data_IF_744898586394
#
_entry.id   IF_744898586394
#
_cell.length_a   1.000
_cell.length_b   1.000
_cell.length_c   1.000
_cell.angle_alpha   90.00
_cell.angle_beta   90.00
_cell.angle_gamma   90.00
#
_symmetry.space_group_name_H-M   'P 1'
#
loop_
_entity.id
_entity.type
_entity.pdbx_description
1 polymer ?
#
# COMPACT_ATOMS: atom_id res chain seq x y z
N UNK A 1 -15.71 2.11 -16.15
CA UNK A 1 -16.99 2.42 -16.08
C UNK A 1 -17.04 3.57 -15.08
N UNK A 2 -18.35 4.29 -15.34
CA UNK A 2 -18.61 5.09 -14.58
C UNK A 2 -19.59 4.93 -13.57
N UNK A 3 -19.36 5.30 -12.39
CA UNK A 3 -20.13 5.15 -11.12
C UNK A 3 -20.35 6.08 -10.80
N UNK A 4 -21.93 6.20 -10.30
CA UNK A 4 -22.63 7.05 -9.38
C UNK A 4 -22.44 6.98 -7.86
N UNK A 5 -22.30 5.70 -8.12
CA UNK A 5 -22.00 5.44 -6.01
C UNK A 5 -21.15 5.71 -5.62
N UNK A 6 -20.97 6.17 -3.96
CA UNK A 6 -19.58 6.35 -3.36
C UNK A 6 -19.13 5.23 -3.77
N UNK A 7 -17.63 5.19 -4.04
CA UNK A 7 -16.48 4.23 -4.12
C UNK A 7 -15.52 4.53 -2.79
N UNK A 8 -15.17 3.56 -1.74
CA UNK A 8 -14.07 3.65 -0.90
C UNK A 8 -12.50 3.51 -1.10
N UNK A 9 -11.89 4.28 -1.21
CA UNK A 9 -10.31 3.90 -1.52
C UNK A 9 -9.59 3.39 -0.10
N UNK A 10 -9.33 2.16 -0.23
CA UNK A 10 -8.21 1.45 1.35
C UNK A 10 -6.92 1.14 0.43
N UNK A 11 -6.15 1.97 1.23
CA UNK A 11 -4.30 1.79 0.90
C UNK A 11 -3.57 1.77 1.96
N UNK A 12 -2.65 0.64 1.52
CA UNK A 12 -1.33 0.14 2.59
C UNK A 12 -0.59 1.08 3.14
N UNK A 13 -0.19 1.28 4.32
CA UNK A 13 0.34 2.47 4.53
C UNK A 13 1.73 1.90 4.46
N UNK A 14 2.41 2.57 3.76
CA UNK A 14 3.81 2.67 2.72
C UNK A 14 3.97 0.88 2.65
N UNK A 15 3.51 0.74 1.41
CA UNK A 15 2.97 -1.10 1.19
C UNK A 15 4.45 -2.06 1.05
N UNK A 16 5.46 -1.65 0.32
CA UNK A 16 6.46 -2.42 0.35
C UNK A 16 7.54 -2.08 1.13
N UNK A 17 8.10 -0.99 1.68
CA UNK A 17 8.48 -0.98 2.76
C UNK A 17 8.18 -1.72 4.15
N UNK A 18 7.21 -1.79 4.63
CA UNK A 18 6.49 -2.36 5.65
C UNK A 18 6.22 -3.90 4.98
N UNK A 19 5.85 -4.98 4.37
CA UNK A 19 6.31 -5.83 3.30
C UNK A 19 7.92 -6.16 3.52
N UNK A 20 8.79 -5.68 3.34
CA UNK A 20 10.28 -6.14 3.58
C UNK A 20 10.63 -6.10 4.96
N UNK A 21 10.05 -5.33 6.18
CA UNK A 21 10.16 -5.32 7.30
C UNK A 21 9.26 -6.60 7.99
N UNK A 22 8.26 -7.00 7.71
CA UNK A 22 7.60 -7.97 8.50
C UNK A 22 7.56 -9.03 7.79
N UNK A 23 8.07 -9.21 6.40
CA UNK A 23 8.92 -10.49 5.90
C UNK A 23 10.47 -10.89 6.60
N UNK A 24 10.77 -9.75 6.70
CA UNK A 24 12.30 -9.43 6.84
C UNK A 24 12.97 -9.66 5.40
N UNK A 25 13.07 -9.12 4.76
CA UNK A 25 13.34 -9.46 3.72
C UNK A 25 15.02 -8.53 3.41
N UNK A 26 15.67 -8.94 2.97
CA UNK A 26 17.54 -8.29 2.68
C UNK A 26 17.81 -9.65 1.88
N UNK A 27 19.10 -8.96 1.24
CA UNK A 27 20.23 -9.64 1.37
C UNK A 27 20.74 -10.38 2.10
N UNK A 28 21.14 -9.99 3.54
CA UNK A 28 21.82 -10.97 4.55
C UNK A 28 20.99 -11.65 5.04
N UNK A 29 19.47 -11.68 4.80
CA UNK A 29 18.64 -13.19 5.25
C UNK A 29 18.11 -14.17 3.97
N UNK A 30 18.27 -13.65 2.77
CA UNK A 30 18.26 -14.35 1.17
C UNK A 30 19.20 -15.31 1.88
N UNK A 31 18.74 -16.83 1.87
CA UNK A 31 18.83 -18.39 1.67
C UNK A 31 19.30 -18.48 0.34
N UNK A 32 20.74 -18.81 0.09
CA UNK A 32 20.91 -19.22 -1.27
C UNK A 32 21.44 -20.46 -1.79
N UNK A 33 21.85 -21.12 -0.61
CA UNK A 33 21.98 -22.49 -0.49
C UNK A 33 21.30 -23.12 0.77
N UNK A 34 20.04 -24.15 0.41
CA UNK A 34 19.75 -25.01 1.44
C UNK A 34 20.56 -25.64 2.59
N UNK A 35 21.81 -25.85 2.09
CA UNK A 35 22.72 -25.92 3.72
C UNK A 35 22.92 -24.88 4.59
N UNK A 36 22.69 -24.03 4.48
CA UNK A 36 23.03 -22.71 4.79
C UNK A 36 21.72 -22.80 6.43
N UNK A 37 20.46 -23.71 5.90
CA UNK A 37 19.64 -23.84 7.13
C UNK A 37 19.15 -25.18 7.44
N UNK A 38 20.54 -25.87 7.28
CA UNK A 38 20.37 -27.31 7.85
C UNK A 38 20.00 -27.21 9.21
N UNK A 39 20.49 -26.18 9.96
CA UNK A 39 20.11 -26.30 11.30
C UNK A 39 18.94 -25.18 11.75
N UNK A 40 18.32 -25.40 10.99
CA UNK A 40 17.26 -23.92 11.26
C UNK A 40 15.75 -24.43 11.06
N UNK A 41 14.70 -24.47 11.64
CA UNK A 41 13.44 -25.03 11.31
C UNK A 41 12.82 -24.38 10.75
N UNK A 42 12.16 -25.05 9.57
CA UNK A 42 11.72 -24.63 8.30
C UNK A 42 10.64 -23.87 8.52
N UNK A 43 9.70 -24.39 9.39
CA UNK A 43 8.44 -23.39 9.57
C UNK A 43 8.60 -22.33 10.40
N UNK A 44 9.73 -22.44 11.70
CA UNK A 44 9.76 -21.85 12.61
C UNK A 44 10.69 -20.50 12.21
N UNK A 45 11.88 -20.92 10.96
CA UNK A 45 13.16 -19.72 11.66
C UNK A 45 13.02 -19.14 9.79
N UNK A 46 12.25 -19.86 8.76
CA UNK A 46 12.44 -19.33 7.39
C UNK A 46 11.23 -19.12 7.05
N UNK A 47 11.07 -17.82 6.09
CA UNK A 47 10.02 -16.98 5.42
C UNK A 47 9.91 -18.15 4.34
N UNK A 48 9.23 -18.66 3.74
CA UNK A 48 8.87 -19.10 2.07
C UNK A 48 7.95 -18.19 1.76
N UNK A 49 8.76 -17.61 0.62
CA UNK A 49 8.03 -16.92 -0.62
C UNK A 49 7.45 -17.76 -1.86
N UNK A 50 6.39 -17.90 -1.59
CA UNK A 50 5.50 -18.88 -2.98
C UNK A 50 5.26 -18.46 -3.94
N UNK A 51 6.67 -18.88 -5.38
CA UNK A 51 6.65 -18.49 -6.94
C UNK A 51 7.53 -19.24 -7.27
N UNK A 52 7.72 -18.96 -8.51
CA UNK A 52 8.42 -19.67 -9.42
C UNK A 52 9.76 -20.15 -9.28
N UNK A 53 10.58 -19.12 -8.08
CA UNK A 53 11.38 -19.98 -7.97
C UNK A 53 12.05 -20.02 -6.09
N UNK A 54 10.74 -20.24 -5.39
CA UNK A 54 10.72 -20.30 -3.87
C UNK A 54 11.39 -20.26 -3.24
N UNK A 55 11.49 -18.68 -3.18
CA UNK A 55 12.48 -17.95 -2.71
C UNK A 55 12.51 -18.06 -1.20
N UNK A 56 13.44 -18.16 -0.61
CA UNK A 56 13.39 -18.33 1.47
C UNK A 56 14.13 -17.54 1.90
N UNK A 57 13.35 -16.90 2.76
CA UNK A 57 14.43 -15.52 3.77
C UNK A 57 14.45 -15.92 5.23
N UNK A 58 16.12 -15.95 5.89
CA UNK A 58 16.30 -16.40 7.43
C UNK A 58 14.65 -15.12 8.17
N UNK A 59 13.90 -15.91 8.99
CA UNK A 59 13.05 -14.42 9.97
C UNK A 59 13.84 -13.41 10.84
N UNK A 60 13.26 -12.60 11.12
CA UNK A 60 13.41 -11.77 12.08
C UNK A 60 14.24 -12.45 13.43
N UNK A 61 13.38 -13.12 14.15
CA UNK A 61 13.52 -14.17 15.29
C UNK A 61 14.94 -14.60 15.05
N UNK A 62 15.60 -14.96 14.38
CA UNK A 62 17.08 -15.89 14.06
C UNK A 62 18.34 -14.44 14.00
N UNK A 63 17.85 -13.94 12.94
CA UNK A 63 19.24 -12.81 12.23
C UNK A 63 17.84 -11.26 11.86
N UNK A 64 18.28 -10.18 12.20
CA UNK A 64 17.08 -9.10 11.52
C UNK A 64 18.06 -8.83 10.29
N UNK A 65 17.89 -8.52 9.15
CA UNK A 65 18.23 -8.22 8.00
C UNK A 65 18.70 -6.72 8.22
N UNK A 66 19.38 -6.09 7.27
CA UNK A 66 19.96 -4.41 7.22
C UNK A 66 18.82 -3.87 6.34
N UNK A 67 18.51 -4.22 5.13
CA UNK A 67 17.39 -3.22 4.85
C UNK A 67 15.84 -3.06 5.64
N UNK A 68 15.12 -4.41 6.10
CA UNK A 68 14.83 -3.66 7.16
C UNK A 68 15.00 -2.94 8.02
N UNK A 69 15.92 -2.69 9.00
CA UNK A 69 16.62 -1.49 10.06
C UNK A 69 16.75 -0.70 8.69
N UNK A 70 17.12 -0.24 8.09
CA UNK A 70 17.49 0.86 7.24
C UNK A 70 15.92 1.55 6.34
N UNK A 71 15.06 0.88 6.85
CA UNK A 71 13.31 1.27 6.21
C UNK A 71 12.71 1.32 7.34
N UNK A 72 12.57 0.74 8.57
CA UNK A 72 12.18 1.78 9.53
C UNK A 72 12.93 2.51 10.39
N UNK A 73 13.77 2.95 10.59
CA UNK A 73 14.48 4.23 10.57
C UNK A 73 14.08 5.68 9.64
N UNK A 74 13.73 4.82 8.19
CA UNK A 74 13.21 6.23 7.31
C UNK A 74 11.81 6.43 7.70
N UNK A 75 11.10 5.41 8.40
CA UNK A 75 9.14 5.14 8.22
C UNK A 75 9.56 6.39 9.35
N UNK A 76 10.20 5.51 11.02
CA UNK A 76 9.86 6.40 11.96
C UNK A 76 10.58 8.28 11.28
N UNK A 77 11.72 8.28 11.25
CA UNK A 77 11.89 9.41 10.93
C UNK A 77 10.98 10.76 9.96
N UNK A 78 9.92 9.62 9.30
CA UNK A 78 8.72 10.20 8.60
C UNK A 78 7.77 10.47 9.77
N UNK A 79 7.41 9.92 10.37
CA UNK A 79 6.50 9.80 11.51
C UNK A 79 7.11 11.37 11.95
N UNK A 80 8.36 11.29 12.45
CA UNK A 80 8.33 12.67 13.20
C UNK A 80 8.11 13.83 12.41
N UNK A 81 8.03 13.48 11.17
CA UNK A 81 8.23 14.66 10.28
C UNK A 81 6.83 15.13 9.90
N UNK A 82 5.92 14.23 10.24
CA UNK A 82 4.35 14.26 9.99
C UNK A 82 4.18 14.70 11.31
N UNK A 83 4.94 14.25 12.36
CA UNK A 83 3.68 15.14 13.51
C UNK A 83 4.53 16.48 13.99
N UNK A 84 5.70 16.83 13.82
CA UNK A 84 5.91 18.18 13.20
C UNK A 84 4.88 19.05 12.16
N UNK A 85 4.84 18.84 11.46
CA UNK A 85 3.66 18.99 10.23
C UNK A 85 2.35 19.51 10.67
N UNK A 86 1.92 18.29 11.61
CA UNK A 86 0.51 18.49 12.20
C UNK A 86 0.48 19.56 13.11
N UNK A 87 1.63 19.78 13.87
CA UNK A 87 1.49 20.61 14.80
C UNK A 87 2.05 22.43 14.45
N UNK A 88 2.28 22.32 13.33
CA UNK A 88 3.08 23.86 12.56
C UNK A 88 1.77 24.11 11.94
N UNK A 89 1.66 25.41 12.41
CA UNK A 89 0.89 26.82 12.24
C UNK A 89 1.08 27.35 11.03
N UNK A 90 2.24 27.69 10.60
CA UNK A 90 3.26 28.74 9.63
C UNK A 90 2.75 28.06 8.56
N UNK A 91 2.42 28.55 7.51
CA UNK A 91 2.25 27.92 6.02
C UNK A 91 3.03 27.42 5.28
N UNK A 92 4.24 28.43 5.29
CA UNK A 92 5.75 27.94 4.55
C UNK A 92 5.93 27.41 5.10
N UNK A 93 6.23 27.28 6.41
CA UNK A 93 7.14 26.01 7.37
C UNK A 93 6.14 24.46 7.04
N UNK A 94 5.19 24.40 7.03
CA UNK A 94 4.19 23.51 7.07
C UNK A 94 4.30 22.97 5.68
N UNK A 95 4.39 23.70 4.68
CA UNK A 95 5.09 23.50 3.13
C UNK A 95 6.34 22.32 2.99
N UNK A 96 7.13 23.37 3.60
CA UNK A 96 8.73 23.27 3.60
C UNK A 96 8.43 21.30 4.38
N UNK A 97 7.82 21.27 5.86
CA UNK A 97 7.66 19.87 6.71
C UNK A 97 6.90 18.55 5.26
N UNK A 98 6.42 19.31 4.92
CA UNK A 98 5.76 18.06 3.70
C UNK A 98 6.32 17.99 2.57
N UNK A 99 6.92 18.47 2.17
CA UNK A 99 8.59 18.68 1.60
C UNK A 99 9.33 17.58 1.76
N UNK A 100 9.32 17.77 3.54
CA UNK A 100 10.51 16.47 4.14
C UNK A 100 10.05 15.08 4.33
N UNK A 101 8.66 15.36 4.43
CA UNK A 101 7.95 13.67 4.66
C UNK A 101 7.83 13.10 3.17
N UNK A 102 7.69 13.89 2.22
CA UNK A 102 7.75 13.28 0.82
C UNK A 102 8.67 12.73 0.47
N UNK A 103 10.10 13.51 1.10
CA UNK A 103 11.70 12.69 0.47
C UNK A 103 11.77 12.05 1.16
N UNK A 104 11.67 11.67 2.51
CA UNK A 104 11.79 10.42 2.94
C UNK A 104 10.72 9.46 2.96
N UNK A 105 9.62 9.58 2.09
CA UNK A 105 8.91 8.35 1.68
C UNK A 105 9.47 7.79 0.58
N UNK A 106 9.80 8.71 -0.15
CA UNK A 106 10.83 8.52 -1.70
C UNK A 106 11.30 7.68 -1.30
N UNK A 107 12.43 8.08 -0.41
CA UNK A 107 13.78 7.33 0.26
C UNK A 107 13.16 6.00 0.32
N UNK A 108 12.69 5.64 1.55
CA UNK A 108 11.72 4.19 1.93
C UNK A 108 11.38 3.69 0.86
N UNK A 109 10.82 4.18 -0.52
CA UNK A 109 10.25 2.83 -1.54
C UNK A 109 11.55 3.00 -2.69
N UNK A 110 12.87 3.88 -2.53
CA UNK A 110 13.72 3.66 -3.70
C UNK A 110 14.62 2.06 -2.65
N UNK A 111 14.67 1.95 -1.77
CA UNK A 111 15.08 0.98 -1.01
C UNK A 111 14.86 0.05 -1.73
N UNK A 112 13.91 -0.73 -1.76
CA UNK A 112 12.89 -1.12 -2.86
C UNK A 112 13.67 -1.60 -4.45
N UNK A 113 13.44 0.03 -4.59
CA UNK A 113 13.90 0.04 -6.30
C UNK A 113 15.52 0.12 -6.34
N UNK A 114 16.30 0.02 -5.29
CA UNK A 114 17.75 -0.19 -5.83
C UNK A 114 17.84 -2.18 -5.49
N UNK A 115 17.48 -2.44 -4.86
CA UNK A 115 17.00 -4.04 -5.22
C UNK A 115 17.05 -4.32 -6.38
N UNK A 116 16.09 -3.93 -7.31
CA UNK A 116 15.67 -4.30 -8.28
C UNK A 116 16.26 -3.67 -9.34
N UNK A 117 16.94 -2.37 -9.34
CA UNK A 117 18.20 -1.80 -10.30
C UNK A 117 19.16 -2.51 -11.14
N UNK A 118 18.82 -3.26 -12.17
CA UNK A 118 20.14 -4.00 -13.12
C UNK A 118 20.51 -3.25 -13.56
N UNK A 119 19.77 -2.72 -14.20
CA UNK A 119 20.78 -1.51 -15.18
C UNK A 119 21.34 -0.57 -14.16
N UNK A 120 22.76 -0.27 -13.93
CA UNK A 120 23.45 0.94 -13.12
C UNK A 120 23.40 0.77 -11.69
N UNK A 121 22.94 -0.53 -11.46
CA UNK A 121 22.58 -0.51 -10.07
C UNK A 121 23.98 -1.51 -9.29
N UNK A 122 24.56 -0.55 -8.50
CA UNK A 122 25.94 -1.69 -8.13
C UNK A 122 25.52 -2.66 -7.19
N UNK A 123 24.44 -3.34 -6.75
CA UNK A 123 24.09 -4.38 -5.69
C UNK A 123 22.33 -4.74 -6.10
N UNK A 124 22.48 -5.62 -7.24
CA UNK A 124 21.00 -6.05 -7.81
C UNK A 124 20.73 -7.18 -6.71
N UNK A 125 19.61 -7.07 -6.41
CA UNK A 125 19.23 -8.74 -6.26
C UNK A 125 17.44 -8.75 -6.32
N UNK A 126 17.53 -9.41 -7.40
CA UNK A 126 16.04 -9.25 -7.89
C UNK A 126 14.72 -10.33 -7.13
N UNK A 127 15.76 -11.49 -5.93
CA UNK A 127 14.91 -12.35 -5.52
C UNK A 127 14.31 -11.01 -4.25
N UNK A 128 14.90 -10.25 -3.71
CA UNK A 128 14.49 -9.45 -2.72
C UNK A 128 13.59 -8.74 -3.80
N UNK A 129 13.67 -7.87 -4.53
CA UNK A 129 12.69 -7.22 -5.23
C UNK A 129 11.02 -8.11 -5.70
N UNK A 130 11.36 -9.41 -6.54
CA UNK A 130 10.64 -9.96 -6.78
C UNK A 130 9.50 -10.89 -5.86
N UNK A 131 10.21 -10.81 -4.39
CA UNK A 131 9.47 -10.86 -3.40
C UNK A 131 8.55 -10.03 -2.83
N UNK A 132 8.98 -8.92 -3.05
CA UNK A 132 8.16 -7.64 -1.91
C UNK A 132 7.22 -7.70 -2.73
N UNK A 133 7.05 -7.49 -4.57
CA UNK A 133 6.14 -7.71 -5.94
C UNK A 133 5.19 -8.35 -5.92
N UNK A 134 5.82 -9.79 -5.15
CA UNK A 134 5.03 -11.48 -5.73
C UNK A 134 4.22 -10.90 -4.18
N UNK A 135 4.27 -10.71 -2.82
CA UNK A 135 3.97 -10.83 -1.28
C UNK A 135 3.01 -9.21 -1.62
N UNK A 136 3.11 -8.30 -2.25
CA UNK A 136 2.27 -6.94 -2.90
C UNK A 136 1.10 -7.47 -3.64
N UNK A 137 1.30 -8.13 -4.40
CA UNK A 137 -0.12 -8.72 -5.54
C UNK A 137 -0.83 -9.74 -4.10
N UNK A 138 -0.45 -10.57 -3.73
CA UNK A 138 -0.90 -11.90 -2.69
C UNK A 138 -1.52 -11.02 -1.68
N UNK A 139 -1.14 -9.63 -1.37
CA UNK A 139 -2.23 -8.88 -0.02
C UNK A 139 -3.27 -8.44 -0.78
N UNK A 140 -3.42 -8.02 -2.19
CA UNK A 140 -4.21 -7.28 -2.49
C UNK A 140 -5.25 -8.20 -3.40
N UNK A 141 -4.70 -9.24 -3.40
CA UNK A 141 -6.13 -10.40 -4.09
C UNK A 141 -7.01 -10.91 -2.37
N UNK A 142 -5.65 -11.32 -1.25
CA UNK A 142 -6.32 -11.54 -0.17
C UNK A 142 -7.06 -10.29 0.66
N UNK A 143 -6.82 -8.93 0.36
CA UNK A 143 -7.69 -7.94 0.67
C UNK A 143 -8.95 -7.62 -0.05
N UNK A 144 -9.00 -8.19 -1.35
CA UNK A 144 -10.32 -8.34 -2.31
C UNK A 144 -11.07 -9.62 -1.88
N UNK A 145 -10.84 -10.65 -1.85
CA UNK A 145 -11.48 -11.76 -1.38
C UNK A 145 -11.75 -11.39 0.46
N UNK A 146 -11.22 -10.92 1.66
CA UNK A 146 -11.64 -10.66 2.60
C UNK A 146 -12.79 -9.49 3.30
N UNK A 147 -12.60 -8.33 1.85
CA UNK A 147 -14.10 -7.96 1.61
C UNK A 147 -14.96 -8.08 1.20
N UNK A 148 -15.03 -8.75 0.30
CA UNK A 148 -16.20 -9.76 -0.78
C UNK A 148 -16.79 -10.58 0.15
N UNK A 149 -16.11 -11.33 0.95
CA UNK A 149 -16.46 -12.48 1.63
C UNK A 149 -17.04 -11.77 3.31
N UNK A 150 -16.39 -10.62 3.76
CA UNK A 150 -17.32 -10.11 4.54
C UNK A 150 -18.22 -9.34 4.73
N UNK A 151 -18.32 -7.96 3.71
CA UNK A 151 -19.19 -7.51 3.62
C UNK A 151 -20.32 -7.76 2.47
N UNK A 152 -20.57 -9.11 2.74
CA UNK A 152 -22.27 -9.55 2.06
C UNK A 152 -23.60 -9.68 2.92
N UNK A 153 -24.31 -9.76 2.01
CA UNK A 153 -25.59 -10.43 2.22
C UNK A 153 -26.35 -11.17 3.10
N UNK A 154 -25.25 -12.33 3.35
CA UNK A 154 -25.38 -13.36 4.24
C UNK A 154 -24.99 -13.24 5.53
N UNK A 155 -24.06 -12.05 5.79
CA UNK A 155 -23.31 -11.46 6.61
C UNK A 155 -24.19 -10.64 7.22
N UNK A 156 -25.12 -10.20 6.76
CA UNK A 156 -26.57 -9.59 7.30
C UNK A 156 -26.04 -7.98 6.71
N UNK A 157 -25.00 -7.41 5.98
CA UNK A 157 -24.88 -6.07 5.07
C UNK A 157 -26.20 -5.87 4.17
N UNK A 158 -26.58 -4.71 3.92
CA UNK A 158 -27.59 -4.17 3.02
C UNK A 158 -27.40 -4.63 1.56
N UNK A 159 -25.83 -4.60 1.00
CA UNK A 159 -25.46 -5.00 -0.13
C UNK A 159 -24.42 -6.14 -0.28
N UNK A 160 -24.18 -6.75 -1.21
CA UNK A 160 -22.86 -7.40 -1.55
C UNK A 160 -21.27 -6.41 -2.04
N UNK A 161 -20.47 -6.14 -1.42
CA UNK A 161 -19.52 -5.46 -1.49
C UNK A 161 -18.75 -5.76 -2.56
N UNK A 162 -18.10 -5.08 -3.59
CA UNK A 162 -17.40 -5.27 -4.82
C UNK A 162 -16.04 -4.58 -4.84
N UNK A 163 -14.96 -4.94 -4.61
CA UNK A 163 -13.41 -4.56 -5.51
C UNK A 163 -13.94 -4.15 -6.84
N UNK A 164 -13.70 -2.86 -7.42
CA UNK A 164 -14.11 -2.61 -8.66
C UNK A 164 -12.95 -2.33 -8.92
N UNK A 165 -11.41 -2.06 -8.51
CA UNK A 165 -10.22 -1.39 -8.83
C UNK A 165 -8.97 -1.71 -7.93
N UNK A 166 -8.15 -2.04 -8.25
CA UNK A 166 -6.58 -2.11 -7.22
C UNK A 166 -5.56 -1.43 -8.30
N UNK A 167 -4.81 -0.75 -7.51
CA UNK A 167 -3.99 0.51 -7.89
C UNK A 167 -2.24 0.27 -7.11
N UNK A 168 -1.46 -0.63 -7.26
CA UNK A 168 -0.26 -1.29 -6.76
C UNK A 168 -0.61 -1.12 -5.06
N UNK A 169 -0.59 -0.49 -4.06
CA UNK A 169 -0.75 -0.57 -3.27
C UNK A 169 -2.36 -0.07 -2.35
N UNK A 170 -3.35 0.47 -3.46
CA UNK A 170 -4.98 0.65 -3.05
C UNK A 170 -5.57 -0.36 -3.58
N UNK A 171 -7.01 -0.43 -2.52
CA UNK A 171 -8.09 -1.15 -3.26
C UNK A 171 -9.07 -0.32 -3.32
N UNK A 172 -10.29 -0.45 -4.27
CA UNK A 172 -11.41 0.91 -4.58
C UNK A 172 -12.78 0.19 -4.70
N UNK A 173 -13.22 -0.13 -3.01
CA UNK A 173 -14.55 -1.06 -2.78
C UNK A 173 -15.58 0.14 -2.80
N UNK A 174 -16.94 -0.66 -3.56
CA UNK A 174 -18.30 -0.36 -3.83
C UNK A 174 -18.70 -1.25 -3.29
N UNK A 175 -19.29 -0.57 -1.98
CA UNK A 175 -20.16 -1.23 -1.00
C UNK A 175 -21.35 -1.06 -1.08
N UNK A 176 -22.09 -0.64 -2.19
CA UNK A 176 -23.49 -0.50 -2.52
C UNK A 176 -23.97 0.63 -2.09
N UNK A 177 -23.54 0.80 -1.19
CA UNK A 177 -24.49 2.55 -0.41
C UNK A 177 -24.58 3.29 -1.10
N UNK A 178 -25.69 4.44 -1.03
CA UNK A 178 -25.04 5.88 -1.97
C UNK A 178 -24.80 6.70 -0.77
N UNK A 179 -24.68 6.51 0.39
CA UNK A 179 -24.64 7.51 1.37
C UNK A 179 -23.09 7.51 1.40
N UNK A 180 -22.97 8.90 0.72
CA UNK A 180 -20.91 9.32 1.41
C UNK A 180 -20.62 8.42 2.79
N UNK A 181 -21.24 9.25 4.01
CA UNK A 181 -20.97 8.69 5.16
C UNK A 181 -20.51 7.60 5.60
N UNK A 182 -22.02 6.36 5.23
CA UNK A 182 -21.85 5.54 5.51
C UNK A 182 -20.77 4.56 4.60
N UNK A 183 -20.50 4.82 3.23
CA UNK A 183 -19.50 4.36 2.85
C UNK A 183 -17.69 4.62 3.25
N UNK A 184 -17.87 5.65 4.14
CA UNK A 184 -16.63 6.47 4.83
C UNK A 184 -16.60 5.43 6.24
N UNK A 185 -17.87 5.19 6.69
CA UNK A 185 -18.12 3.95 8.01
C UNK A 185 -17.66 2.91 7.58
N UNK A 186 -17.87 1.84 6.65
CA UNK A 186 -17.57 1.01 6.28
C UNK A 186 -16.01 0.68 5.63
N UNK A 187 -15.45 1.63 5.10
CA UNK A 187 -14.20 2.24 4.65
C UNK A 187 -13.47 1.76 5.44
N UNK A 188 -13.59 2.67 7.34
CA UNK A 188 -12.64 2.38 8.35
C UNK A 188 -12.90 1.39 9.02
N UNK A 189 -14.23 0.19 9.10
CA UNK A 189 -14.29 -0.81 9.16
C UNK A 189 -13.53 -1.36 8.79
N UNK A 190 -13.73 -1.78 7.90
CA UNK A 190 -12.58 -2.79 6.96
C UNK A 190 -11.79 -2.55 6.32
N UNK A 191 -11.00 -1.05 6.37
CA UNK A 191 -9.57 -0.92 6.75
C UNK A 191 -8.88 -1.64 8.26
N UNK A 192 -9.68 -1.43 9.34
CA UNK A 192 -9.34 -2.02 10.78
C UNK A 192 -9.38 -3.07 10.74
N UNK A 193 -10.55 -4.44 10.14
CA UNK A 193 -10.96 -5.57 10.28
C UNK A 193 -9.63 -6.26 9.78
N UNK A 194 -9.34 -6.02 8.30
CA UNK A 194 -8.33 -6.55 7.11
C UNK A 194 -7.32 -6.38 7.35
N UNK A 195 -6.61 -4.96 8.08
CA UNK A 195 -5.34 -5.14 9.22
C UNK A 195 -4.96 -5.81 10.14
N UNK A 196 -5.99 -6.65 10.50
CA UNK A 196 -5.60 -7.48 11.56
C UNK A 196 -5.24 -8.59 11.15
N UNK A 197 -5.64 -8.77 9.84
CA UNK A 197 -5.36 -10.36 9.23
C UNK A 197 -3.47 -10.18 9.13
N UNK A 198 -3.45 -9.49 8.63
CA UNK A 198 -1.91 -9.11 8.19
C UNK A 198 -0.47 -8.81 9.23
N UNK A 199 0.67 -9.53 9.07
CA UNK A 199 1.71 -9.68 10.07
C UNK A 199 2.10 -7.97 10.09
N UNK A 200 1.95 -7.67 11.27
CA UNK A 200 2.79 -6.38 12.26
C UNK A 200 3.76 -6.05 10.82
N UNK A 201 4.09 -4.89 10.53
CA UNK A 201 3.80 -3.48 10.27
C UNK A 201 2.75 -3.22 9.35
N UNK A 202 2.33 -3.91 8.38
CA UNK A 202 1.56 -3.78 7.50
C UNK A 202 0.09 -3.93 7.92
N UNK A 203 -0.35 -2.37 7.30
CA UNK A 203 -1.73 -2.07 7.83
C UNK A 203 -2.24 -1.45 6.64
N UNK A 204 -3.60 -1.63 6.47
CA UNK A 204 -4.71 -0.77 5.77
C UNK A 204 -5.35 0.17 6.32
N UNK A 205 -5.44 1.25 5.73
CA UNK A 205 -6.16 2.71 5.90
C UNK A 205 -6.97 3.17 5.16
N UNK A 206 -8.24 3.69 5.77
CA UNK A 206 -9.40 4.42 4.66
C UNK A 206 -8.38 5.70 4.44
N UNK A 207 -8.79 5.88 3.45
CA UNK A 207 -8.14 7.15 3.18
C UNK A 207 -9.03 8.04 2.19
N UNK A 208 -10.53 7.80 1.46
CA UNK A 208 -10.97 8.63 0.79
C UNK A 208 -11.99 7.97 -0.07
N UNK A 209 -13.22 8.78 -0.12
CA UNK A 209 -14.56 8.05 -1.06
C UNK A 209 -14.67 9.14 -2.37
N UNK A 210 -14.43 8.34 -3.51
CA UNK A 210 -15.02 9.25 -4.75
C UNK A 210 -16.12 8.90 -4.85
N UNK A 211 -16.83 10.10 -4.94
CA UNK A 211 -18.12 9.91 -5.67
C UNK A 211 -19.01 11.45 -6.42
N UNK A 212 -19.12 11.37 -7.46
CA UNK A 212 -19.33 9.99 -8.63
C UNK A 212 -17.91 9.73 -8.67
N UNK A 213 -17.78 8.41 -9.67
CA UNK A 213 -16.40 7.91 -9.87
C UNK A 213 -16.00 7.42 -11.33
N UNK A 214 -15.29 8.05 -12.14
CA UNK A 214 -15.12 7.68 -13.29
C UNK A 214 -13.42 6.65 -13.36
N UNK A 215 -13.94 5.37 -14.07
CA UNK A 215 -12.94 4.36 -14.11
C UNK A 215 -12.68 4.15 -15.36
N UNK A 216 -11.65 4.75 -16.38
CA UNK A 216 -11.22 4.81 -17.72
C UNK A 216 -10.55 3.28 -17.57
N UNK A 217 -9.53 3.49 -17.26
CA UNK A 217 -8.71 2.68 -17.74
C UNK A 217 -7.95 2.07 -16.45
N UNK A 218 -6.13 1.16 -16.26
CA UNK A 218 -5.73 0.97 -15.47
C UNK A 218 -4.93 2.38 -15.37
N UNK A 219 -4.42 3.49 -13.88
CA UNK A 219 -4.13 4.22 -13.58
C UNK A 219 -4.10 5.74 -14.50
N UNK A 220 -5.81 5.23 -15.11
CA UNK A 220 -6.59 6.56 -15.62
C UNK A 220 -7.70 6.34 -15.26
N UNK A 221 -7.86 7.57 -13.68
CA UNK A 221 -9.29 7.61 -13.36
C UNK A 221 -9.33 9.12 -12.81
N UNK A 222 -11.01 9.46 -12.90
CA UNK A 222 -10.99 10.35 -12.18
C UNK A 222 -11.96 10.48 -10.76
N UNK A 223 -12.45 11.65 -10.27
CA UNK A 223 -13.44 11.67 -9.29
C UNK A 223 -13.55 12.63 -8.26
N UNK A 224 -14.84 13.06 -7.99
CA UNK A 224 -15.15 13.86 -6.71
C UNK A 224 -14.65 13.09 -5.51
N UNK A 225 -13.38 13.73 -4.75
CA UNK A 225 -12.79 13.50 -3.42
C UNK A 225 -13.51 13.88 -2.30
N UNK A 226 -13.91 12.91 -1.53
CA UNK A 226 -14.77 13.42 -0.12
C UNK A 226 -13.15 12.50 0.94
N UNK A 227 -13.22 13.53 2.19
CA UNK A 227 -12.43 12.93 3.22
C UNK A 227 -13.15 13.11 4.01
N UNK A 228 -14.72 14.03 3.73
CA UNK A 228 -15.53 14.51 5.00
C UNK A 228 -16.70 14.47 4.05
N UNK A 229 -17.78 13.72 4.92
CA UNK A 229 -19.48 12.95 4.16
C UNK A 229 -19.94 14.76 3.51
N UNK A 230 -20.08 15.81 4.70
CA UNK A 230 -20.39 17.20 4.06
C UNK A 230 -20.03 17.61 2.60
N UNK A 231 -18.71 18.02 2.02
CA UNK A 231 -18.30 18.69 1.24
C UNK A 231 -17.35 16.91 -0.16
N UNK A 232 -17.08 17.64 -1.19
CA UNK A 232 -16.23 17.17 -2.07
C UNK A 232 -14.63 18.43 -1.59
N UNK A 233 -13.72 17.74 -1.38
CA UNK A 233 -12.64 18.74 -0.99
C UNK A 233 -11.88 18.67 -2.34
N UNK A 234 -12.01 18.20 -3.80
CA UNK A 234 -11.46 18.56 -5.16
C UNK A 234 -12.21 17.06 -5.87
N UNK A 235 -11.88 18.12 -7.48
CA UNK A 235 -11.49 16.87 -8.40
C UNK A 235 -10.40 16.05 -8.51
N UNK A 236 -10.15 14.78 -8.25
CA UNK A 236 -8.76 14.24 -8.21
C UNK A 236 -9.13 13.39 -9.46
N UNK A 237 -7.67 13.42 -10.11
CA UNK A 237 -7.67 13.39 -11.55
C UNK A 237 -5.96 12.56 -12.06
N UNK A 238 -6.19 11.26 -12.11
CA UNK A 238 -4.89 10.26 -12.68
C UNK A 238 -4.76 9.82 -13.62
N UNK A 239 -3.72 10.07 -14.15
CA UNK A 239 -3.14 9.52 -15.43
C UNK A 239 -4.24 9.89 -16.88
N UNK A 240 -5.06 10.81 -16.70
CA UNK A 240 -5.71 11.30 -17.34
C UNK A 240 -5.21 12.89 -18.22
N UNK A 241 -5.64 13.21 -19.13
CA UNK A 241 -4.63 14.13 -20.21
C UNK A 241 -4.81 15.24 -19.34
N UNK A 242 -5.41 15.78 -18.50
CA UNK A 242 -5.36 17.16 -17.75
C UNK A 242 -4.59 17.58 -16.85
N UNK A 243 -3.85 16.46 -16.41
CA UNK A 243 -2.39 15.98 -15.39
C UNK A 243 -1.46 15.82 -16.13
N UNK A 244 -1.30 15.97 -16.98
CA UNK A 244 0.10 15.69 -18.12
C UNK A 244 0.44 16.81 -18.56
N UNK A 245 1.55 16.79 -18.36
CA UNK A 245 2.83 17.65 -19.26
C UNK A 245 3.28 17.74 -20.35
N UNK A 246 2.52 16.64 -21.13
CA UNK A 246 2.91 16.41 -22.51
C UNK A 246 2.16 17.03 -23.46
N UNK A 247 0.69 17.61 -23.22
CA UNK A 247 -0.51 18.09 -23.71
C UNK A 247 -0.52 19.74 -24.11
N UNK A 248 -0.98 20.34 -24.95
CA UNK A 248 -0.98 21.85 -24.59
C UNK A 248 -2.61 22.03 -23.73
N UNK A 249 -2.14 23.25 -23.46
CA UNK A 249 -3.22 24.10 -22.46
C UNK A 249 -4.78 24.04 -22.62
N UNK A 250 -5.17 23.96 -23.88
CA UNK A 250 -6.11 23.35 -24.63
C UNK A 250 -6.77 22.51 -24.36
N UNK A 251 -5.88 21.00 -23.81
CA UNK A 251 -6.74 19.83 -23.53
C UNK A 251 -6.89 19.55 -21.99
#
# INVERSE_FOLDING_TARGET
GYYVEPISTLDFASLYPSIMIAHNLCYSTLVKNINEIDELNENEDITNIKGKNNIKFVKNTVKKGVLPLIVEELIQARKKAKKLMAEEKNTVTKMVLNGRQLALKISANSVYGYTGASSGGQLPCLEVATSITTLGRDMIEKTKEKVENYYNKNNGYEYNAIVIYGDTDSVMVKFGTKNIEEAMKLGKDAAKIISKEFISPIKLEFEKVYCPYLLLNKKRYAGLLYTNPLNYDKMDCKGIETVRRDFCILI
#
